data_IF_268585536426
#
_entry.id   IF_268585536426
#
_cell.length_a   1.000
_cell.length_b   1.000
_cell.length_c   1.000
_cell.angle_alpha   90.00
_cell.angle_beta   90.00
_cell.angle_gamma   90.00
#
_symmetry.space_group_name_H-M   'P 1'
#
loop_
_entity.id
_entity.type
_entity.pdbx_description
1 polymer ?
#
# COMPACT_ATOMS: atom_id res chain seq x y z
N UNK A 1 -19.31 -4.82 13.62
CA UNK A 1 -20.88 -4.26 13.83
C UNK A 1 -21.78 -4.85 13.00
N UNK A 2 -23.11 -5.53 13.16
CA UNK A 2 -24.25 -5.80 12.22
C UNK A 2 -24.80 -4.74 11.51
N UNK A 3 -24.36 -4.51 10.05
CA UNK A 3 -24.95 -3.50 9.30
C UNK A 3 -26.53 -3.62 9.25
N UNK A 4 -27.10 -4.31 9.80
CA UNK A 4 -28.72 -4.61 10.06
C UNK A 4 -29.35 -3.98 11.45
N UNK A 5 -28.05 -4.26 12.16
CA UNK A 5 -28.38 -3.47 13.46
C UNK A 5 -28.96 -1.82 13.26
N UNK A 6 -27.94 -1.60 12.33
CA UNK A 6 -27.70 -0.08 12.41
C UNK A 6 -28.59 0.59 11.34
N UNK A 7 -29.30 -0.56 10.39
CA UNK A 7 -29.98 0.05 9.62
C UNK A 7 -29.59 0.33 8.46
N UNK A 8 -28.56 -0.07 7.72
CA UNK A 8 -27.75 -0.13 6.91
C UNK A 8 -27.54 -1.46 5.76
N UNK A 9 -27.17 -1.03 4.56
CA UNK A 9 -27.06 -2.28 3.48
C UNK A 9 -26.27 -3.01 4.03
N UNK A 10 -26.83 -4.24 4.03
CA UNK A 10 -25.65 -5.36 3.92
C UNK A 10 -24.48 -5.90 2.64
N UNK A 11 -23.07 -5.45 3.45
CA UNK A 11 -22.27 -5.23 2.10
C UNK A 11 -21.62 -6.94 2.06
N UNK A 12 -22.13 -7.72 2.36
CA UNK A 12 -21.77 -9.55 1.90
C UNK A 12 -22.76 -9.92 0.85
N UNK A 13 -21.82 -10.73 -0.09
CA UNK A 13 -20.78 -11.27 -0.04
C UNK A 13 -19.47 -10.75 0.35
N UNK A 14 -18.32 -10.46 1.05
CA UNK A 14 -17.01 -9.51 1.33
C UNK A 14 -16.03 -10.22 1.42
N UNK A 15 -14.92 -10.04 1.11
CA UNK A 15 -13.52 -10.09 0.98
C UNK A 15 -12.84 -8.85 1.18
N UNK A 16 -12.03 -9.41 2.38
CA UNK A 16 -11.48 -8.39 3.25
C UNK A 16 -9.66 -8.81 2.88
N UNK A 17 -8.56 -7.94 2.97
CA UNK A 17 -7.15 -8.43 3.60
C UNK A 17 -6.71 -7.04 3.64
N UNK A 18 -5.36 -7.68 4.41
CA UNK A 18 -4.35 -6.37 5.43
C UNK A 18 -2.58 -6.84 4.74
N UNK A 19 -1.86 -5.78 4.19
CA UNK A 19 -0.75 -5.94 3.80
C UNK A 19 0.07 -6.94 4.71
N UNK A 20 -0.45 -6.46 5.81
CA UNK A 20 0.17 -7.83 7.58
C UNK A 20 -0.08 -9.35 6.96
N UNK A 21 -0.18 -9.91 5.99
CA UNK A 21 -0.43 -11.28 5.37
C UNK A 21 -1.69 -11.84 6.23
N UNK A 22 -3.00 -10.88 5.95
CA UNK A 22 -3.66 -10.92 7.11
C UNK A 22 -5.00 -11.09 5.28
N UNK A 23 -5.89 -12.14 5.27
CA UNK A 23 -6.87 -12.25 4.52
C UNK A 23 -8.15 -12.88 5.00
N UNK A 24 -9.46 -12.62 4.59
CA UNK A 24 -10.72 -13.19 5.31
C UNK A 24 -11.87 -12.42 4.09
N UNK A 25 -13.02 -13.16 5.09
CA UNK A 25 -14.18 -12.69 3.81
C UNK A 25 -15.73 -13.09 5.42
N UNK A 26 -16.58 -12.57 4.52
CA UNK A 26 -17.82 -12.45 5.73
C UNK A 26 -18.48 -13.77 6.57
N UNK A 27 -17.57 -14.81 6.14
CA UNK A 27 -17.90 -16.33 6.67
C UNK A 27 -17.77 -16.42 7.68
N UNK A 28 -16.79 -15.50 8.67
CA UNK A 28 -16.76 -15.26 10.04
C UNK A 28 -16.30 -13.82 10.40
N UNK A 29 -15.95 -13.10 11.55
CA UNK A 29 -15.73 -11.97 12.07
C UNK A 29 -14.17 -11.81 12.41
N UNK A 30 -13.55 -12.59 11.53
CA UNK A 30 -12.07 -12.55 11.95
C UNK A 30 -11.20 -12.86 11.01
N UNK A 31 -9.48 -12.52 10.39
CA UNK A 31 -8.66 -13.08 9.28
C UNK A 31 -8.81 -14.48 9.63
N UNK A 32 -8.21 -15.01 8.90
CA UNK A 32 -8.66 -16.57 8.51
C UNK A 32 -7.43 -17.44 7.59
N UNK A 33 -6.54 -17.32 8.13
CA UNK A 33 -5.01 -18.09 7.02
C UNK A 33 -5.61 -19.30 7.11
N UNK A 34 -6.07 -20.52 7.22
CA UNK A 34 -6.61 -21.57 6.45
C UNK A 34 -7.78 -21.72 6.00
N UNK A 35 -8.32 -20.52 5.57
CA UNK A 35 -9.44 -20.34 5.04
C UNK A 35 -8.57 -19.61 3.89
N UNK A 36 -7.39 -18.62 3.89
CA UNK A 36 -7.09 -18.12 2.32
C UNK A 36 -6.04 -19.09 2.17
N UNK A 37 -5.48 -20.07 2.62
CA UNK A 37 -4.94 -21.46 2.00
C UNK A 37 -6.12 -22.29 1.23
N UNK A 38 -7.29 -22.56 1.57
CA UNK A 38 -7.82 -23.51 1.09
C UNK A 38 -8.62 -22.50 0.13
N UNK A 39 -8.87 -20.91 -0.50
CA UNK A 39 -9.22 -20.61 -1.67
C UNK A 39 -8.33 -20.91 -2.44
N UNK A 40 -6.89 -20.45 -1.84
CA UNK A 40 -5.83 -20.71 -2.57
C UNK A 40 -5.64 -22.06 -3.88
N UNK A 41 -5.76 -23.28 -2.72
CA UNK A 41 -6.32 -24.18 -3.39
C UNK A 41 -7.35 -24.71 -3.95
N UNK A 42 -8.15 -23.88 -3.89
CA UNK A 42 -9.68 -24.04 -4.84
C UNK A 42 -9.20 -23.23 -6.11
N UNK A 43 -8.68 -22.40 -6.14
CA UNK A 43 -7.72 -21.41 -7.47
C UNK A 43 -6.96 -22.06 -8.17
N UNK A 44 -5.95 -22.54 -7.46
CA UNK A 44 -5.25 -23.93 -8.04
C UNK A 44 -6.06 -24.95 -9.17
N UNK A 45 -7.18 -25.53 -7.73
CA UNK A 45 -7.70 -26.74 -8.18
C UNK A 45 -8.50 -26.07 -9.88
N UNK A 46 -9.25 -25.06 -9.62
CA UNK A 46 -9.92 -24.29 -10.80
C UNK A 46 -8.83 -24.25 -12.06
N UNK A 47 -7.59 -23.75 -11.54
CA UNK A 47 -7.01 -23.59 -13.49
C UNK A 47 -6.94 -25.13 -14.09
N UNK A 48 -6.41 -26.24 -13.09
CA UNK A 48 -6.07 -27.32 -13.11
C UNK A 48 -7.04 -28.54 -13.66
N UNK A 49 -8.40 -28.39 -13.71
CA UNK A 49 -9.25 -29.40 -13.54
C UNK A 49 -9.16 -30.16 -14.78
N UNK A 50 -8.42 -29.69 -16.03
CA UNK A 50 -8.47 -30.50 -17.29
C UNK A 50 -6.69 -30.52 -17.82
N UNK A 51 -6.05 -30.20 -16.20
CA UNK A 51 -4.34 -30.10 -17.10
C UNK A 51 -3.98 -31.29 -16.72
N UNK A 52 -3.36 -31.87 -17.65
CA UNK A 52 -2.74 -33.30 -17.91
C UNK A 52 -1.39 -33.53 -16.56
N UNK A 53 -1.49 -34.51 -15.96
CA UNK A 53 -0.46 -34.61 -15.14
C UNK A 53 1.20 -34.16 -15.33
N UNK A 54 1.76 -33.78 -14.68
CA UNK A 54 2.78 -33.07 -14.90
C UNK A 54 3.05 -31.82 -15.62
N UNK A 55 1.88 -31.32 -16.22
CA UNK A 55 2.04 -30.10 -16.50
C UNK A 55 0.58 -28.82 -15.97
N UNK A 56 0.59 -29.18 -14.31
CA UNK A 56 0.09 -28.14 -13.76
C UNK A 56 0.53 -26.88 -14.15
N UNK A 57 -0.80 -25.70 -13.66
CA UNK A 57 -0.54 -24.44 -13.99
C UNK A 57 -0.24 -24.37 -12.31
N UNK A 58 0.76 -23.59 -12.10
CA UNK A 58 1.51 -23.29 -10.73
C UNK A 58 0.82 -21.78 -10.13
N UNK A 59 1.31 -21.95 -8.83
CA UNK A 59 0.66 -20.53 -8.41
C UNK A 59 1.73 -19.17 -9.68
N UNK A 60 2.84 -18.99 -9.72
CA UNK A 60 3.56 -18.14 -10.17
C UNK A 60 2.96 -18.05 -11.75
N UNK A 61 2.48 -19.03 -12.67
CA UNK A 61 1.75 -19.08 -13.48
C UNK A 61 0.17 -18.11 -13.69
N UNK A 62 -0.28 -18.28 -12.66
CA UNK A 62 -1.29 -17.69 -12.36
C UNK A 62 -1.53 -16.32 -11.57
N UNK A 63 -0.47 -15.94 -10.96
CA UNK A 63 -0.02 -14.08 -10.55
C UNK A 63 0.73 -13.64 -12.02
N UNK A 64 1.51 -14.34 -12.67
CA UNK A 64 1.70 -13.74 -13.97
C UNK A 64 0.68 -13.24 -15.02
N UNK A 65 -0.08 -13.99 -14.95
CA UNK A 65 -1.52 -14.07 -15.88
C UNK A 65 -2.60 -13.64 -14.96
N UNK A 66 -2.49 -12.92 -13.65
CA UNK A 66 -3.11 -11.97 -13.26
C UNK A 66 -2.45 -10.62 -13.44
N UNK A 67 -0.97 -10.17 -13.82
CA UNK A 67 -0.39 -9.55 -14.21
C UNK A 67 -0.62 -8.72 -15.44
N UNK A 68 -0.59 -9.95 -16.09
CA UNK A 68 -0.83 -9.62 -17.94
C UNK A 68 -1.88 -9.16 -17.98
N UNK A 69 -3.41 -9.14 -17.07
CA UNK A 69 -4.90 -8.89 -17.42
C UNK A 69 -5.05 -7.76 -16.90
N UNK A 70 -4.53 -7.27 -15.45
CA UNK A 70 -4.61 -5.70 -14.85
C UNK A 70 -3.32 -5.29 -14.65
N UNK A 71 -2.35 -5.28 -14.66
CA UNK A 71 -1.35 -4.74 -14.12
C UNK A 71 -0.45 -5.31 -13.03
N UNK A 72 0.87 -4.86 -12.75
CA UNK A 72 1.32 -5.40 -11.62
C UNK A 72 1.68 -4.16 -10.55
N UNK A 73 1.27 -4.07 -9.20
CA UNK A 73 1.18 -3.31 -8.37
C UNK A 73 2.53 -3.82 -7.42
N UNK A 74 3.62 -3.34 -7.92
CA UNK A 74 5.40 -3.74 -7.05
C UNK A 74 4.85 -2.98 -5.46
N UNK A 75 5.26 -3.59 -4.52
CA UNK A 75 4.78 -3.06 -3.19
C UNK A 75 5.97 -3.45 -2.48
N UNK A 76 7.06 -2.75 -1.49
CA UNK A 76 7.29 -3.15 -0.12
C UNK A 76 7.57 -2.29 0.76
N UNK A 77 7.12 -2.80 2.07
CA UNK A 77 7.16 -1.76 2.89
C UNK A 77 8.63 -1.77 4.13
N UNK A 78 8.77 -0.31 4.34
CA UNK A 78 10.09 -0.38 5.27
C UNK A 78 10.03 0.86 5.95
N UNK A 79 10.18 -0.81 7.51
CA UNK A 79 10.15 0.01 8.95
C UNK A 79 11.26 0.44 9.55
N UNK A 80 11.37 1.69 9.66
CA UNK A 80 12.44 2.63 10.84
C UNK A 80 12.02 2.41 12.37
N UNK A 81 12.80 1.34 13.00
CA UNK A 81 12.15 1.03 14.24
C UNK A 81 12.49 1.75 15.41
N UNK A 82 11.85 1.92 16.59
CA UNK A 82 12.72 2.71 17.98
C UNK A 82 13.14 3.78 17.42
N UNK A 83 12.57 5.08 16.28
CA UNK A 83 13.40 6.16 15.92
C UNK A 83 13.03 7.03 17.09
N UNK A 84 13.24 8.11 17.05
CA UNK A 84 13.42 9.40 18.18
C UNK A 84 11.64 9.86 18.09
N UNK A 85 11.36 9.75 18.79
CA UNK A 85 9.57 10.45 18.47
C UNK A 85 9.10 11.91 18.47
N UNK A 86 10.24 12.33 18.60
CA UNK A 86 9.91 14.08 18.60
C UNK A 86 10.04 14.39 16.83
N UNK A 87 11.49 13.91 16.51
CA UNK A 87 12.15 14.27 15.58
C UNK A 87 11.05 13.20 13.97
N UNK A 88 10.38 11.83 14.61
CA UNK A 88 9.56 11.32 13.75
C UNK A 88 7.80 11.97 13.47
N UNK A 89 7.53 12.78 14.65
CA UNK A 89 6.59 13.83 14.65
C UNK A 89 6.83 14.61 13.65
N UNK A 90 8.16 15.63 14.04
CA UNK A 90 8.26 16.54 13.05
C UNK A 90 8.50 16.31 11.39
N UNK A 91 8.82 14.64 10.83
CA UNK A 91 8.85 14.02 9.63
C UNK A 91 7.55 14.38 9.25
N UNK A 92 6.33 14.09 9.95
CA UNK A 92 5.30 13.99 9.35
C UNK A 92 4.41 15.18 9.63
N UNK A 93 5.00 16.06 10.73
CA UNK A 93 4.29 17.53 10.56
C UNK A 93 4.54 17.79 9.01
N UNK A 94 5.61 18.07 8.87
CA UNK A 94 6.38 18.83 7.83
C UNK A 94 5.75 18.23 6.54
N UNK A 95 5.47 16.83 6.41
CA UNK A 95 4.78 16.51 4.87
C UNK A 95 3.20 16.89 5.00
N UNK A 96 2.74 17.19 6.20
CA UNK A 96 1.53 17.84 6.22
C UNK A 96 1.41 19.14 5.91
N UNK A 97 2.52 20.10 5.99
CA UNK A 97 2.23 21.43 5.78
C UNK A 97 2.56 21.41 4.22
N UNK A 98 3.11 20.18 4.16
CA UNK A 98 3.74 20.32 2.58
C UNK A 98 2.35 20.16 1.54
N UNK A 99 1.86 19.20 2.14
CA UNK A 99 0.42 18.60 1.44
C UNK A 99 -0.75 19.99 1.44
N UNK A 100 -0.59 20.47 2.52
CA UNK A 100 -1.52 21.96 2.60
C UNK A 100 -0.95 23.19 1.36
N UNK A 101 0.44 23.02 1.54
CA UNK A 101 0.94 23.89 0.43
C UNK A 101 0.85 23.57 -0.73
N UNK A 102 1.15 22.41 -0.98
CA UNK A 102 1.03 21.34 -2.46
C UNK A 102 -0.59 22.11 -3.03
N UNK A 103 -1.78 22.10 -1.95
CA UNK A 103 -3.54 22.30 -2.78
C UNK A 103 -3.39 23.81 -3.33
N UNK A 104 -2.52 24.54 -1.81
CA UNK A 104 -2.77 25.75 -2.14
C UNK A 104 -2.17 26.78 -3.25
N UNK A 105 -1.22 26.23 -4.05
CA UNK A 105 -0.38 26.25 -5.14
C UNK A 105 -0.98 25.71 -6.50
N UNK A 106 -2.57 25.08 -5.97
CA UNK A 106 -3.16 24.73 -7.10
C UNK A 106 -3.02 23.62 -7.88
N UNK A 107 -1.78 22.87 -7.06
CA UNK A 107 -1.58 21.39 -7.49
C UNK A 107 -3.08 20.64 -7.17
N UNK A 108 -3.16 19.18 -8.45
CA UNK A 108 -3.85 18.16 -8.05
C UNK A 108 -3.58 17.35 -8.66
N UNK A 109 -5.18 16.70 -9.19
CA UNK A 109 -5.59 15.90 -10.56
C UNK A 109 -5.05 16.38 -11.58
N UNK A 110 -5.36 17.74 -11.89
CA UNK A 110 -5.22 18.63 -13.21
C UNK A 110 -4.20 19.28 -13.25
N UNK A 111 -3.58 19.21 -12.30
CA UNK A 111 -1.86 20.07 -12.33
C UNK A 111 -0.87 19.05 -11.46
N UNK A 112 -0.24 18.43 -11.90
CA UNK A 112 0.63 17.05 -11.08
C UNK A 112 1.76 18.45 -10.75
N UNK A 113 2.45 17.83 -10.41
CA UNK A 113 3.88 18.17 -9.94
C UNK A 113 4.96 17.19 -10.07
N UNK A 114 6.01 17.37 -11.04
CA UNK A 114 7.20 16.39 -11.30
C UNK A 114 8.26 16.25 -10.31
N UNK A 115 7.95 14.59 -10.19
CA UNK A 115 8.95 14.63 -8.65
C UNK A 115 10.64 14.04 -9.60
N UNK A 116 10.32 13.72 -10.33
CA UNK A 116 11.45 12.88 -11.48
C UNK A 116 11.43 11.83 -11.32
N UNK A 117 12.10 10.91 -12.17
CA UNK A 117 12.06 9.49 -12.66
C UNK A 117 10.99 9.10 -13.14
N UNK A 118 10.02 10.21 -13.79
CA UNK A 118 9.20 9.82 -14.58
C UNK A 118 7.74 9.96 -13.69
N UNK A 119 7.70 9.89 -12.44
CA UNK A 119 6.70 10.13 -11.73
C UNK A 119 6.45 11.69 -11.56
N UNK A 120 4.72 12.29 -11.45
CA UNK A 120 4.28 13.29 -11.65
C UNK A 120 3.58 12.88 -10.41
N UNK A 121 3.48 13.96 -8.93
CA UNK A 121 2.49 13.99 -7.84
C UNK A 121 1.08 14.45 -8.32
N UNK A 122 0.19 13.96 -7.68
CA UNK A 122 -1.31 14.48 -8.42
C UNK A 122 -1.90 14.74 -6.76
N UNK A 123 -1.74 14.00 -5.58
CA UNK A 123 -1.90 14.35 -4.28
C UNK A 123 -1.37 14.05 -3.70
N UNK A 124 -1.19 14.92 -2.55
CA UNK A 124 -0.36 14.89 -1.08
C UNK A 124 -1.51 15.06 0.33
N UNK A 125 -1.61 14.04 0.69
CA UNK A 125 -2.79 14.26 2.22
C UNK A 125 -3.05 13.54 2.90
N UNK A 126 -3.53 13.56 4.54
CA UNK A 126 -3.64 12.52 5.37
C UNK A 126 -4.49 12.09 5.15
N UNK A 127 -4.81 10.91 5.41
CA UNK A 127 -5.56 9.86 5.19
C UNK A 127 -6.84 9.66 6.51
N UNK A 128 -7.74 10.22 6.07
CA UNK A 128 -9.13 10.14 7.21
C UNK A 128 -10.39 9.13 6.34
N UNK A 129 -10.80 8.34 7.18
CA UNK A 129 -12.01 7.45 6.80
C UNK A 129 -12.99 7.97 7.84
N UNK A 130 -14.41 7.70 6.97
CA UNK A 130 -15.08 8.18 7.64
C UNK A 130 -16.20 6.77 7.10
N UNK A 131 -16.85 5.98 8.08
CA UNK A 131 -16.89 5.18 7.90
C UNK A 131 -18.53 4.73 7.64
N UNK A 132 -19.17 3.94 6.59
CA UNK A 132 -20.48 4.53 5.97
C UNK A 132 -21.53 3.71 7.00
N UNK A 133 -21.38 3.22 8.02
CA UNK A 133 -21.97 1.96 8.44
C UNK A 133 -22.27 2.76 9.79
N UNK A 134 -21.25 2.91 10.83
CA UNK A 134 -21.90 3.97 11.92
C UNK A 134 -21.27 5.43 12.30
N UNK A 135 -20.84 5.87 10.84
CA UNK A 135 -20.55 7.59 11.01
C UNK A 135 -19.28 7.80 11.39
N UNK A 136 -18.37 7.08 11.64
CA UNK A 136 -17.29 6.83 13.08
C UNK A 136 -15.94 7.54 11.89
N UNK A 137 -15.05 9.17 12.61
CA UNK A 137 -14.26 9.51 12.05
C UNK A 137 -12.94 9.35 12.23
N UNK A 138 -11.60 8.64 11.65
CA UNK A 138 -10.50 8.46 11.68
C UNK A 138 -9.64 8.98 10.96
N UNK A 139 -9.39 10.38 11.84
CA UNK A 139 -7.92 10.95 11.13
C UNK A 139 -6.67 10.47 11.48
N UNK A 140 -5.85 11.59 10.56
CA UNK A 140 -4.32 10.63 11.25
C UNK A 140 -3.73 9.39 10.92
N UNK A 141 -4.78 8.49 9.95
CA UNK A 141 -4.60 7.38 9.44
C UNK A 141 -3.00 7.20 8.50
N UNK A 142 -2.18 7.99 8.47
CA UNK A 142 -0.87 8.48 7.82
C UNK A 142 -0.94 9.46 6.46
N UNK A 143 0.46 9.87 6.13
CA UNK A 143 0.27 11.14 4.69
C UNK A 143 0.39 9.92 3.70
N UNK A 144 -0.46 10.55 2.27
CA UNK A 144 -0.25 9.57 1.52
C UNK A 144 0.42 10.57 -0.30
N UNK A 145 1.04 10.58 -0.61
CA UNK A 145 1.96 10.65 -1.94
C UNK A 145 1.19 9.55 -3.35
N UNK A 146 -0.05 10.49 -3.89
CA UNK A 146 -0.67 9.37 -5.00
C UNK A 146 -0.49 10.27 -6.07
N UNK A 147 0.15 9.28 -6.85
CA UNK A 147 1.18 9.79 -8.17
C UNK A 147 -0.30 9.46 -9.76
N UNK A 148 0.27 10.28 -10.05
CA UNK A 148 -0.88 10.17 -11.69
C UNK A 148 -1.18 9.05 -12.29
N UNK A 149 -0.17 7.71 -12.33
CA UNK A 149 0.58 6.71 -13.00
C UNK A 149 -0.83 5.63 -12.03
N UNK A 150 -1.21 5.99 -10.76
CA UNK A 150 -1.96 4.74 -9.59
C UNK A 150 -0.36 4.25 -8.77
N UNK A 151 1.06 4.89 -9.10
CA UNK A 151 1.87 4.44 -8.07
C UNK A 151 1.31 5.49 -6.78
N UNK A 152 1.97 4.95 -5.54
CA UNK A 152 1.65 5.55 -4.14
C UNK A 152 3.09 5.53 -3.10
N UNK A 153 3.15 6.39 -2.41
CA UNK A 153 3.67 6.21 -0.97
C UNK A 153 3.10 6.98 -0.17
N UNK A 154 3.18 5.69 1.17
CA UNK A 154 2.50 6.45 2.39
C UNK A 154 3.28 6.23 3.93
N UNK A 155 3.13 7.14 4.44
CA UNK A 155 3.70 7.56 5.35
C UNK A 155 3.29 7.18 6.91
N UNK A 156 3.17 6.16 7.75
CA UNK A 156 2.70 6.28 8.77
C UNK A 156 3.25 5.93 10.26
N UNK A 157 3.33 6.87 11.17
CA UNK A 157 3.66 7.01 12.29
C UNK A 157 3.07 5.93 13.39
N UNK A 158 3.10 5.16 13.62
CA UNK A 158 3.17 3.85 14.85
C UNK A 158 3.61 3.75 15.93
N UNK A 159 2.95 3.26 17.05
CA UNK A 159 3.84 3.49 18.21
C UNK A 159 4.90 4.76 19.03
N UNK A 160 4.02 5.66 19.46
CA UNK A 160 4.89 6.73 20.01
C UNK A 160 5.23 6.45 21.31
N UNK A 161 5.03 4.99 22.19
CA UNK A 161 5.30 4.80 23.73
C UNK A 161 6.81 5.24 23.82
N UNK A 162 7.24 4.54 25.33
CA UNK A 162 8.37 4.62 25.87
C UNK A 162 9.58 4.59 25.36
N UNK A 163 9.38 3.35 24.28
CA UNK A 163 10.83 2.83 23.50
C UNK A 163 10.54 3.55 22.15
N UNK A 164 10.35 4.68 22.14
CA UNK A 164 10.87 5.39 20.67
C UNK A 164 9.60 5.39 19.53
N UNK A 165 9.33 5.82 18.58
CA UNK A 165 8.48 5.68 17.52
C UNK A 165 9.10 4.48 16.22
N UNK A 166 7.88 4.06 15.35
CA UNK A 166 8.32 3.25 14.37
C UNK A 166 7.18 4.29 12.91
N UNK A 167 8.33 4.72 12.43
CA UNK A 167 8.01 5.22 10.94
C UNK A 167 8.09 4.35 10.00
N UNK A 168 6.67 3.74 9.48
CA UNK A 168 6.55 2.79 8.62
C UNK A 168 6.63 3.09 6.79
N UNK A 169 7.22 3.15 5.83
CA UNK A 169 7.02 3.78 4.69
C UNK A 169 6.57 2.47 3.84
N UNK A 170 5.46 2.76 3.44
CA UNK A 170 4.80 1.84 2.18
C UNK A 170 4.95 2.34 1.15
N UNK A 171 5.70 1.57 -0.21
CA UNK A 171 5.80 1.78 -1.41
C UNK A 171 4.68 1.02 -2.49
N UNK A 172 4.30 1.61 -3.47
CA UNK A 172 3.90 0.84 -4.28
C UNK A 172 4.03 1.48 -5.78
N UNK A 173 4.58 0.69 -6.85
CA UNK A 173 4.37 0.58 -8.14
C UNK A 173 3.70 0.42 -8.78
N UNK A 174 3.03 1.60 -9.70
CA UNK A 174 1.39 0.26 -10.67
C UNK A 174 2.44 0.47 -12.31
N UNK A 175 2.25 -0.93 -12.52
CA UNK A 175 3.15 -1.02 -14.03
C UNK A 175 1.83 -1.39 -14.74
N UNK A 176 1.08 -1.22 -15.89
CA UNK A 176 0.26 -0.96 -16.50
C UNK A 176 0.45 -2.40 -17.66
N UNK A 177 -0.47 -3.21 -17.76
CA UNK A 177 0.15 -4.21 -19.01
C UNK A 177 0.26 -4.33 -19.99
N UNK A 178 -0.02 -2.57 -20.36
CA UNK A 178 0.52 -1.86 -21.72
C UNK A 178 1.92 -1.47 -21.75
N UNK A 179 2.62 -1.75 -20.76
CA UNK A 179 3.91 -1.65 -20.76
C UNK A 179 4.84 -2.75 -21.05
N UNK A 180 4.21 -4.37 -20.80
CA UNK A 180 4.79 -5.24 -21.41
C UNK A 180 5.03 -6.76 -20.58
N UNK A 181 5.28 -7.77 -20.66
CA UNK A 181 5.88 -8.53 -19.76
C UNK A 181 7.13 -8.35 -19.08
N UNK A 182 8.07 -7.61 -19.93
CA UNK A 182 9.29 -7.05 -19.56
C UNK A 182 9.09 -6.41 -17.70
N UNK A 183 8.42 -5.67 -18.35
CA UNK A 183 8.37 -4.44 -17.35
C UNK A 183 7.53 -5.37 -15.87
N UNK A 184 6.14 -5.59 -16.09
CA UNK A 184 5.68 -6.45 -15.38
C UNK A 184 6.52 -7.65 -14.34
N UNK A 185 7.24 -7.97 -14.63
CA UNK A 185 8.64 -9.22 -14.69
C UNK A 185 9.55 -8.94 -13.97
N UNK A 186 9.93 -7.96 -13.98
CA UNK A 186 10.88 -6.87 -13.52
C UNK A 186 11.48 -7.30 -11.81
N UNK A 187 12.01 -6.98 -11.63
CA UNK A 187 12.98 -7.45 -10.13
C UNK A 187 12.39 -6.52 -9.42
N UNK A 188 11.26 -7.04 -7.99
CA UNK A 188 10.85 -5.61 -7.39
C UNK A 188 11.74 -4.56 -6.51
N UNK A 189 12.74 -5.45 -6.27
CA UNK A 189 13.74 -3.56 -5.59
C UNK A 189 14.19 -2.54 -6.91
N UNK A 190 14.21 -3.38 -7.79
CA UNK A 190 15.06 -3.14 -9.26
C UNK A 190 13.79 -1.94 -9.61
N UNK A 191 12.46 -2.09 -9.46
CA UNK A 191 11.36 -1.72 -9.97
C UNK A 191 11.17 -0.53 -9.07
N UNK A 192 11.01 -1.03 -7.93
CA UNK A 192 10.73 0.71 -6.50
C UNK A 192 11.97 1.13 -6.33
N UNK A 193 13.11 0.98 -6.49
CA UNK A 193 14.19 1.61 -6.05
C UNK A 193 14.26 3.36 -6.87
N UNK A 194 13.59 3.83 -7.65
CA UNK A 194 13.10 5.34 -8.53
C UNK A 194 12.00 5.74 -7.25
N UNK A 195 11.21 4.78 -6.87
CA UNK A 195 10.25 5.68 -5.97
C UNK A 195 10.47 5.48 -4.33
N UNK A 196 11.51 4.92 -4.32
CA UNK A 196 11.95 4.94 -2.69
C UNK A 196 13.12 5.95 -2.62
N UNK A 197 13.97 6.56 -3.42
CA UNK A 197 14.87 7.12 -4.00
C UNK A 197 13.68 8.49 -3.18
N UNK A 198 13.05 8.63 -4.24
CA UNK A 198 11.42 9.88 -3.96
C UNK A 198 10.94 10.13 -2.09
N UNK A 199 10.95 8.88 -2.13
CA UNK A 199 10.27 8.52 -0.75
C UNK A 199 11.12 9.10 0.46
N UNK A 200 12.65 8.90 0.57
CA UNK A 200 13.83 8.75 1.11
C UNK A 200 14.00 10.48 1.03
N UNK A 201 14.02 10.79 0.16
CA UNK A 201 14.33 12.29 -0.04
C UNK A 201 13.47 13.50 0.67
N UNK A 202 12.24 13.09 -0.34
CA UNK A 202 11.17 13.55 -0.10
C UNK A 202 10.81 13.71 1.14
N UNK A 203 10.51 12.85 2.24
CA UNK A 203 10.65 12.66 3.93
C UNK A 203 11.66 12.86 4.50
N UNK A 204 13.08 13.36 4.19
CA UNK A 204 14.21 13.39 4.35
C UNK A 204 14.55 12.62 5.94
N UNK A 205 14.08 11.18 5.68
CA UNK A 205 13.81 9.81 6.25
C UNK A 205 15.75 10.23 6.89
N UNK A 206 16.95 10.27 6.49
CA UNK A 206 18.17 10.60 7.01
C UNK A 206 18.52 11.71 8.20
N UNK A 207 18.24 12.64 8.05
CA UNK A 207 18.08 14.28 8.58
C UNK A 207 17.21 14.28 9.97
N UNK A 208 15.89 13.58 9.68
CA UNK A 208 15.07 13.31 10.41
C UNK A 208 15.15 12.37 11.80
N UNK A 209 15.27 10.99 10.81
CA UNK A 209 15.36 9.80 11.67
C UNK A 209 16.78 9.51 12.14
N UNK A 210 18.11 10.20 11.79
CA UNK A 210 19.23 9.40 11.69
C UNK A 210 18.94 7.95 11.23
N UNK A 211 18.64 7.82 10.19
CA UNK A 211 18.47 6.65 9.48
C UNK A 211 19.55 6.46 8.11
N UNK A 212 20.38 5.17 7.69
CA UNK A 212 20.68 5.10 6.47
C UNK A 212 19.83 4.05 5.87
N UNK A 213 18.89 3.61 6.67
CA UNK A 213 18.77 2.05 6.06
C UNK A 213 17.39 1.55 6.95
N UNK A 214 16.18 1.14 6.76
CA UNK A 214 15.11 0.61 6.99
C UNK A 214 15.50 -0.43 8.34
N UNK A 215 14.95 -0.92 9.44
CA UNK A 215 15.22 -2.10 10.41
C UNK A 215 14.62 -3.08 9.82
N UNK A 216 13.69 -2.92 9.33
CA UNK A 216 13.00 -4.16 8.42
C UNK A 216 12.43 -3.75 7.51
N UNK A 217 12.74 -4.46 5.75
CA UNK A 217 11.88 -4.67 4.64
C UNK A 217 11.41 -5.92 4.63
N UNK A 218 9.86 -5.16 4.10
CA UNK A 218 8.81 -6.41 3.73
C UNK A 218 8.13 -6.15 2.50
#
# INVERSE_FOLDING_TARGET
MDAHLLGKECLSPLICGEESFGTGSSHVREKDGLWAVLCWLSILAHHNQDTPAGQLVGVGDIVRQHWRTYGRNFYTRYDYEQVESDRAKLMVDRLLVIGQAFTADGYGASKSMEMGQGFSLSCIDEFTYTDPIDGSVSTNQGIRLLFTDGSRIIFRLSGTGSVGATVRMYIEKYVPPTDGEEALEMDVAEALDPLVGIALEFAQVRELLGRDEPTVIT
#
